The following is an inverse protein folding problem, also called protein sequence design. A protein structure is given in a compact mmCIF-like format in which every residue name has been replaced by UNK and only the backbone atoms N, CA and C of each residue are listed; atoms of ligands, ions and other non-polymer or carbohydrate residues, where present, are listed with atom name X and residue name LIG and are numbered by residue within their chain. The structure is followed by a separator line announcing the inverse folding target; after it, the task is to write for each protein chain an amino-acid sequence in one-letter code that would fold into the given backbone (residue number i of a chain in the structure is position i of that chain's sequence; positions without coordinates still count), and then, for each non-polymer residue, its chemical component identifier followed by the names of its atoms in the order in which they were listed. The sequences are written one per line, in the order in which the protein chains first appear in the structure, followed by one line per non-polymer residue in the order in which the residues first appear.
data_IF_300980605271
#
_entry.id   IF_300980605271
#
_cell.length_a   1.000
_cell.length_b   1.000
_cell.length_c   1.000
_cell.angle_alpha   90.00
_cell.angle_beta   90.00
_cell.angle_gamma   90.00
#
_symmetry.space_group_name_H-M   'P 1'
#
loop_
_entity.id
_entity.type
_entity.pdbx_description
1 polymer ?
#
# COMPACT_ATOMS: atom_id res chain seq x y z
N UNK A 1 -5.18 -1.06 20.36
CA UNK A 1 -6.14 -0.43 20.61
C UNK A 1 -5.21 1.37 19.88
N UNK A 2 -4.08 2.01 20.08
CA UNK A 2 -3.56 3.19 19.40
C UNK A 2 -3.58 2.80 17.64
N UNK A 3 -3.12 1.40 17.51
CA UNK A 3 -2.69 1.55 15.74
C UNK A 3 -3.97 1.48 14.99
N UNK A 4 -4.94 0.97 15.24
CA UNK A 4 -6.31 0.94 14.85
C UNK A 4 -6.80 2.36 15.00
N UNK A 5 -7.21 3.17 15.91
CA UNK A 5 -7.34 4.56 16.08
C UNK A 5 -6.58 5.28 15.05
N UNK A 6 -5.13 5.06 14.92
CA UNK A 6 -4.07 5.99 13.80
C UNK A 6 -4.33 5.27 12.58
N UNK A 7 -5.18 3.83 12.36
CA UNK A 7 -5.54 3.77 10.49
C UNK A 7 -6.80 4.47 10.66
N UNK A 8 -8.01 4.42 11.56
CA UNK A 8 -8.97 4.98 11.20
C UNK A 8 -9.08 6.27 11.13
N UNK A 9 -8.71 7.58 11.99
CA UNK A 9 -8.15 8.72 11.88
C UNK A 9 -7.23 8.93 10.34
N UNK A 10 -6.22 8.50 9.69
CA UNK A 10 -5.78 8.76 8.39
C UNK A 10 -7.17 7.89 7.56
N UNK A 11 -7.94 7.07 7.56
CA UNK A 11 -9.04 6.86 6.80
C UNK A 11 -9.89 8.08 6.44
N UNK A 12 -10.01 8.77 7.67
CA UNK A 12 -11.18 9.28 7.44
C UNK A 12 -10.28 10.91 6.97
N UNK A 13 -9.08 10.99 7.41
CA UNK A 13 -8.52 12.05 6.93
C UNK A 13 -8.13 12.07 5.16
N UNK A 14 -7.79 10.81 4.86
CA UNK A 14 -7.87 10.71 3.17
C UNK A 14 -9.50 10.79 2.63
N UNK A 15 -10.20 10.27 3.15
CA UNK A 15 -11.71 10.45 2.42
C UNK A 15 -12.07 11.80 2.76
N UNK A 16 -12.11 12.72 3.93
CA UNK A 16 -12.15 14.11 3.97
C UNK A 16 -11.73 15.47 2.87
N UNK A 17 -10.77 14.49 2.46
CA UNK A 17 -10.08 15.30 1.47
C UNK A 17 -10.59 15.38 0.00
N UNK A 18 -11.13 13.89 -0.18
CA UNK A 18 -12.32 14.33 -1.78
C UNK A 18 -13.00 15.05 -1.50
N UNK A 19 -14.20 14.95 -0.77
CA UNK A 19 -15.47 15.08 0.32
C UNK A 19 -15.19 16.97 0.63
N UNK A 20 -13.88 17.57 0.85
CA UNK A 20 -14.05 18.75 1.05
C UNK A 20 -13.84 20.22 -0.12
N UNK A 21 -14.78 20.90 -0.70
CA UNK A 21 -14.56 22.03 -1.75
C UNK A 21 -13.05 22.50 -1.97
N UNK A 22 -13.60 22.49 -3.48
CA UNK A 22 -12.00 23.00 -3.70
C UNK A 22 -11.29 24.46 -2.99
N UNK A 23 -10.63 24.54 -2.00
CA UNK A 23 -9.85 26.04 -1.86
C UNK A 23 -9.04 26.09 -0.60
N UNK A 24 -9.63 26.71 0.45
CA UNK A 24 -8.83 26.56 1.20
C UNK A 24 -8.30 25.77 2.28
N UNK A 25 -9.73 25.17 2.56
CA UNK A 25 -8.95 23.52 2.88
C UNK A 25 -7.92 22.41 2.35
N UNK A 26 -7.86 22.72 1.18
CA UNK A 26 -6.83 21.60 0.27
C UNK A 26 -5.46 22.51 0.86
N UNK A 27 -4.98 23.56 1.01
CA UNK A 27 -4.02 24.40 1.67
C UNK A 27 -4.13 23.77 2.71
N UNK A 28 -4.97 24.00 3.93
CA UNK A 28 -4.89 22.98 5.25
C UNK A 28 -4.19 21.83 5.12
N UNK A 29 -5.25 20.73 4.25
CA UNK A 29 -5.15 19.54 4.73
C UNK A 29 -3.11 19.38 3.62
N UNK A 30 -2.72 20.64 2.71
CA UNK A 30 -0.97 20.03 2.60
C UNK A 30 -0.14 20.81 3.85
N UNK A 31 -0.40 21.56 4.69
CA UNK A 31 0.10 22.04 5.58
C UNK A 31 0.20 20.92 6.81
N UNK A 32 -0.85 20.47 7.17
CA UNK A 32 -1.03 19.20 7.62
C UNK A 32 0.36 17.85 7.31
N UNK A 33 0.19 17.86 6.26
CA UNK A 33 0.60 16.58 5.42
C UNK A 33 2.27 17.76 5.68
N UNK A 34 3.03 18.11 5.34
CA UNK A 34 4.01 18.81 5.88
C UNK A 34 4.60 18.77 7.19
N UNK A 35 3.49 19.22 8.11
CA UNK A 35 3.88 19.33 9.69
C UNK A 35 4.30 17.45 10.00
N UNK A 36 3.35 16.86 9.39
CA UNK A 36 3.68 15.59 9.97
C UNK A 36 4.88 14.27 9.41
N UNK A 37 5.06 15.55 8.06
CA UNK A 37 6.57 15.31 7.28
C UNK A 37 7.88 15.06 8.53
N UNK A 38 7.76 16.47 8.97
CA UNK A 38 8.65 16.84 10.16
C UNK A 38 8.91 16.37 11.31
N UNK A 39 7.39 15.95 12.07
CA UNK A 39 7.05 15.16 12.94
C UNK A 39 8.07 13.80 12.38
N UNK A 40 7.76 13.33 11.97
CA UNK A 40 7.88 11.76 11.90
C UNK A 40 9.62 11.94 10.71
N UNK A 41 10.35 13.15 10.94
CA UNK A 41 11.43 13.02 10.09
C UNK A 41 11.89 12.56 8.78
N UNK A 42 10.71 12.58 7.86
CA UNK A 42 10.76 11.86 6.53
C UNK A 42 11.57 12.63 5.77
N UNK A 43 12.71 12.03 4.85
CA UNK A 43 13.72 12.46 4.23
C UNK A 43 12.75 12.95 2.71
N UNK A 44 12.67 14.63 2.96
CA UNK A 44 11.83 14.87 1.58
C UNK A 44 12.20 14.63 0.27
N UNK A 45 13.50 14.07 -0.18
CA UNK A 45 13.79 13.67 -1.38
C UNK A 45 13.50 11.82 -1.64
N UNK A 46 13.22 11.43 -0.40
CA UNK A 46 12.69 10.10 -0.49
C UNK A 46 11.07 10.33 -0.82
N UNK A 47 10.65 11.10 -0.20
CA UNK A 47 8.91 11.58 -0.61
C UNK A 47 9.11 11.97 -2.05
N UNK A 48 9.63 12.82 -2.54
CA UNK A 48 9.65 13.31 -3.96
C UNK A 48 9.70 12.13 -5.16
N UNK A 49 10.97 10.87 -4.55
CA UNK A 49 10.85 10.04 -5.65
C UNK A 49 10.10 9.26 -5.46
N UNK A 50 9.16 8.91 -4.02
CA UNK A 50 8.37 7.91 -3.93
C UNK A 50 7.18 8.62 -4.82
N UNK A 51 7.04 9.69 -4.44
CA UNK A 51 5.06 10.28 -5.22
C UNK A 51 5.91 10.44 -7.08
N UNK A 52 6.74 10.35 -7.74
CA UNK A 52 7.37 10.19 -8.90
C UNK A 52 6.90 9.17 -9.46
N UNK A 53 6.71 7.52 -8.33
CA UNK A 53 6.21 6.55 -9.21
C UNK A 53 4.53 6.47 -9.30
N UNK A 54 3.75 7.24 -8.77
CA UNK A 54 2.61 7.15 -8.79
C UNK A 54 2.30 8.44 -9.66
N UNK A 55 3.00 9.31 -10.27
CA UNK A 55 3.40 9.97 -11.46
C UNK A 55 1.91 9.81 -12.51
N UNK A 56 2.25 8.23 -13.19
CA UNK A 56 1.68 8.29 -14.39
C UNK A 56 0.57 7.51 -13.74
N UNK A 57 -0.19 6.89 -12.54
CA UNK A 57 -1.61 7.42 -12.55
C UNK A 57 -2.00 8.86 -12.04
N UNK A 58 -1.47 9.38 -11.46
CA UNK A 58 -1.54 11.11 -11.29
C UNK A 58 -2.12 11.98 -12.66
N UNK A 59 -1.23 11.35 -13.57
CA UNK A 59 -1.12 12.16 -14.98
C UNK A 59 -2.33 11.40 -15.85
N UNK A 60 -2.17 9.81 -15.89
CA UNK A 60 -3.94 9.31 -15.94
C UNK A 60 -5.42 9.93 -16.04
N UNK A 61 -5.19 10.32 -14.42
CA UNK A 61 -6.74 10.82 -13.62
C UNK A 61 -6.62 12.60 -14.08
N UNK A 62 -5.60 13.15 -14.10
CA UNK A 62 -5.94 14.74 -14.36
C UNK A 62 -5.96 14.20 -16.05
N UNK A 63 -5.85 13.43 -17.35
CA UNK A 63 -5.94 13.99 -18.56
C UNK A 63 -7.49 12.73 -18.32
N UNK A 64 -8.03 12.30 -17.89
CA UNK A 64 -9.37 11.88 -17.64
C UNK A 64 -10.05 12.57 -17.22
N UNK A 65 -10.01 13.40 -16.26
CA UNK A 65 -10.80 14.51 -16.15
C UNK A 65 -10.70 15.48 -16.61
N UNK A 66 -9.64 15.73 -17.47
CA UNK A 66 -9.95 17.11 -18.36
C UNK A 66 -10.94 17.09 -19.67
N UNK A 67 -10.69 15.35 -19.93
CA UNK A 67 -11.60 14.57 -21.21
C UNK A 67 -13.62 15.42 -20.48
N UNK A 68 -13.40 14.79 -19.22
CA UNK A 68 -15.02 14.31 -18.72
C UNK A 68 -15.46 15.85 -18.37
N UNK A 69 -14.63 16.58 -17.61
CA UNK A 69 -15.32 17.74 -16.76
C UNK A 69 -13.75 19.14 -17.19
N UNK A 70 -14.37 19.78 -16.42
CA UNK A 70 -13.57 21.09 -16.35
C UNK A 70 -11.79 20.97 -16.67
N UNK A 71 -11.26 21.82 -17.09
CA UNK A 71 -9.11 21.58 -16.77
C UNK A 71 -9.03 21.78 -15.07
N UNK A 72 -10.40 22.99 -14.81
CA UNK A 72 -10.07 23.61 -12.65
C UNK A 72 -9.86 22.16 -12.24
N UNK A 73 -11.23 21.55 -12.66
CA UNK A 73 -11.44 20.13 -11.55
C UNK A 73 -10.18 19.24 -11.47
N UNK A 74 -9.73 19.37 -12.87
CA UNK A 74 -8.65 18.29 -13.11
C UNK A 74 -7.75 18.81 -12.33
N UNK A 75 -7.14 20.14 -11.85
CA UNK A 75 -6.11 20.23 -11.19
C UNK A 75 -6.32 20.14 -9.71
N UNK A 76 -7.56 20.13 -9.46
CA UNK A 76 -8.02 19.82 -7.79
C UNK A 76 -8.01 18.88 -7.81
N UNK A 77 -8.09 17.63 -8.63
CA UNK A 77 -8.43 15.88 -8.35
C UNK A 77 -7.17 15.76 -8.22
N UNK A 78 -6.15 15.98 -8.99
CA UNK A 78 -4.73 15.35 -9.32
C UNK A 78 -3.91 16.39 -8.21
N UNK A 79 -3.93 17.45 -7.54
CA UNK A 79 -3.36 18.01 -6.23
C UNK A 79 -4.28 16.90 -4.79
N UNK A 80 -5.30 16.81 -4.65
CA UNK A 80 -6.12 15.95 -3.73
C UNK A 80 -5.53 14.48 -3.62
N UNK A 81 -5.02 14.07 -4.87
CA UNK A 81 -4.29 12.65 -5.06
C UNK A 81 -2.79 12.63 -4.26
N UNK A 82 -2.12 13.27 -5.17
CA UNK A 82 -1.15 14.28 -4.92
C UNK A 82 -0.83 14.02 -3.37
N UNK A 83 -2.14 14.57 -2.22
CA UNK A 83 -2.03 15.08 -1.05
C UNK A 83 -1.95 13.73 -0.02
N UNK A 84 -2.90 12.84 -0.47
CA UNK A 84 -3.69 11.36 -0.19
C UNK A 84 -2.37 10.03 -0.61
N UNK A 85 -1.17 10.25 -1.46
CA UNK A 85 -0.58 9.63 -1.80
C UNK A 85 0.90 10.09 -0.75
N UNK A 86 0.63 11.31 -0.91
CA UNK A 86 1.87 11.89 0.21
C UNK A 86 1.57 11.44 1.65
N UNK A 87 0.36 11.26 2.00
CA UNK A 87 -0.18 11.13 3.06
C UNK A 87 -0.28 9.81 3.60
N UNK A 88 -0.42 8.84 2.62
CA UNK A 88 -0.09 7.19 2.61
C UNK A 88 1.29 7.26 2.75
N UNK A 89 1.80 7.56 1.88
CA UNK A 89 3.44 7.33 2.12
C UNK A 89 3.97 7.87 3.73
N UNK A 90 3.41 8.74 4.01
CA UNK A 90 4.05 9.52 5.61
C UNK A 90 3.24 8.08 6.67
N UNK A 91 2.04 7.22 6.34
CA UNK A 91 1.42 6.31 7.06
C UNK A 91 2.33 5.22 7.43
N UNK A 92 2.61 5.05 5.88
CA UNK A 92 3.23 3.30 5.54
C UNK A 92 4.64 3.34 6.05
N UNK A 93 5.16 4.59 6.41
CA UNK A 93 6.46 4.84 7.34
C UNK A 93 6.53 4.46 8.95
N UNK A 94 5.30 4.65 9.51
CA UNK A 94 4.89 4.54 10.85
C UNK A 94 4.02 3.43 11.48
N UNK A 95 3.88 2.41 10.34
CA UNK A 95 3.07 1.35 10.86
C UNK A 95 4.16 0.37 10.58
N UNK A 96 4.38 -1.19 11.20
CA UNK A 96 5.06 -2.30 11.09
C UNK A 96 4.02 -3.17 10.23
N UNK A 97 4.43 -4.01 9.89
CA UNK A 97 3.42 -5.27 9.08
C UNK A 97 3.27 -6.04 10.07
N UNK A 98 3.49 -6.23 11.80
CA UNK A 98 2.57 -6.63 13.03
C UNK A 98 1.76 -5.76 13.59
N UNK A 99 1.94 -4.56 13.25
CA UNK A 99 0.73 -3.57 13.59
C UNK A 99 -0.53 -3.34 12.99
N UNK A 100 0.26 -3.68 11.55
CA UNK A 100 -0.74 -3.57 10.13
C UNK A 100 -1.78 -4.61 10.80
N UNK A 101 -1.33 -6.14 11.20
CA UNK A 101 -2.02 -7.50 11.30
C UNK A 101 -3.08 -7.34 12.71
N UNK A 102 -2.45 -6.68 13.53
CA UNK A 102 -3.53 -6.40 15.17
C UNK A 102 -4.09 -4.99 14.26
N UNK A 103 -4.00 -4.01 14.15
CA UNK A 103 -5.13 -3.23 13.16
C UNK A 103 -6.45 -4.06 12.72
N UNK A 104 -6.13 -4.81 11.59
CA UNK A 104 -6.87 -5.82 10.72
C UNK A 104 -7.96 -6.46 11.60
N UNK A 105 -7.22 -7.11 13.09
CA UNK A 105 -8.02 -7.73 14.49
C UNK A 105 -8.71 -6.94 15.09
N UNK A 106 -8.36 -5.66 15.15
CA UNK A 106 -9.39 -5.18 15.78
C UNK A 106 -10.32 -4.06 15.15
N UNK A 107 -10.55 -4.16 13.92
CA UNK A 107 -11.26 -3.35 12.77
C UNK A 107 -12.30 -4.69 12.45
N UNK A 108 -11.38 -5.92 12.61
CA UNK A 108 -12.53 -6.95 12.38
C UNK A 108 -13.34 -7.59 13.67
N UNK A 109 -12.75 -6.62 14.49
CA UNK A 109 -14.19 -7.34 15.99
C UNK A 109 -15.10 -7.35 16.38
N UNK A 110 -15.64 -6.30 15.29
CA UNK A 110 -17.47 -6.39 15.39
C UNK A 110 -17.59 -7.61 14.43
N UNK A 111 -16.88 -8.44 13.52
CA UNK A 111 -17.05 -9.72 13.47
C UNK A 111 -17.68 -10.75 13.93
N UNK A 112 -16.69 -10.81 14.91
CA UNK A 112 -16.88 -11.89 16.25
C UNK A 112 -18.29 -11.97 16.65
N UNK A 113 -19.26 -11.39 16.72
CA UNK A 113 -20.81 -11.34 16.19
C UNK A 113 -21.21 -12.55 15.30
N UNK A 114 -20.86 -12.50 14.02
CA UNK A 114 -21.21 -13.66 13.25
C UNK A 114 -20.18 -15.00 13.55
N UNK A 115 -19.78 -15.15 14.41
CA UNK A 115 -18.94 -16.11 14.93
C UNK A 115 -17.55 -16.51 14.24
N UNK A 116 -17.22 -15.24 13.44
CA UNK A 116 -15.98 -15.46 13.05
C UNK A 116 -14.84 -15.07 14.04
N UNK A 117 -13.72 -16.18 14.11
CA UNK A 117 -12.79 -15.92 15.17
C UNK A 117 -11.31 -14.95 14.21
N UNK A 118 -11.62 -14.05 15.17
CA UNK A 118 -10.62 -12.43 14.65
C UNK A 118 -9.17 -12.85 14.76
N UNK A 119 -8.80 -14.10 16.23
CA UNK A 119 -7.54 -14.05 16.42
C UNK A 119 -7.30 -14.79 14.80
N UNK A 120 -7.37 -15.98 14.25
CA UNK A 120 -7.03 -16.19 12.85
C UNK A 120 -7.07 -15.63 12.01
N UNK A 121 -7.78 -14.76 11.65
CA UNK A 121 -7.24 -13.74 10.80
C UNK A 121 -6.35 -12.79 10.84
N UNK A 122 -6.11 -12.57 12.46
CA UNK A 122 -4.89 -11.79 12.95
C UNK A 122 -3.50 -12.61 12.34
N UNK A 123 -3.23 -13.77 12.78
CA UNK A 123 -2.47 -15.22 12.47
C UNK A 123 -2.10 -15.19 11.17
N UNK A 124 -3.36 -15.28 10.20
CA UNK A 124 -3.53 -15.98 8.59
C UNK A 124 -2.66 -14.56 7.85
N UNK A 125 -3.28 -13.20 8.19
CA UNK A 125 -3.05 -11.83 7.78
C UNK A 125 -1.22 -11.52 8.33
N UNK A 126 -0.91 -11.82 9.47
CA UNK A 126 0.59 -11.96 9.95
C UNK A 126 1.59 -12.53 9.11
N UNK A 127 1.16 -14.07 9.02
CA UNK A 127 1.54 -15.10 8.32
C UNK A 127 1.72 -14.38 6.27
N UNK A 128 0.68 -13.95 5.97
CA UNK A 128 0.31 -13.51 4.79
C UNK A 128 1.36 -12.81 4.66
N UNK A 129 1.32 -11.58 5.27
CA UNK A 129 2.46 -9.75 5.44
C UNK A 129 4.02 -10.50 5.32
N UNK A 130 4.16 -11.45 5.72
CA UNK A 130 5.40 -11.72 6.40
C UNK A 130 6.69 -12.93 5.37
N UNK A 131 4.92 -13.24 4.45
CA UNK A 131 5.99 -13.83 3.32
C UNK A 131 5.91 -13.58 2.25
N UNK A 132 5.04 -12.41 1.98
CA UNK A 132 5.81 -11.21 0.58
C UNK A 132 7.09 -11.03 0.56
N UNK A 133 8.13 -11.15 1.72
CA UNK A 133 10.17 -10.89 1.43
C UNK A 133 10.00 -12.33 0.76
N UNK A 134 10.11 -13.31 1.36
CA UNK A 134 10.11 -14.28 1.10
C UNK A 134 10.10 -14.72 -0.45
N UNK A 135 8.73 -14.38 -1.04
CA UNK A 135 8.37 -14.66 -2.21
C UNK A 135 9.05 -14.11 -3.11
N UNK A 136 9.38 -12.67 -2.65
CA UNK A 136 9.88 -11.51 -3.78
C UNK A 136 11.39 -12.14 -3.38
N UNK A 137 12.02 -12.43 -2.85
CA UNK A 137 13.46 -13.21 -2.76
C UNK A 137 13.54 -14.76 -3.50
N UNK A 138 12.72 -15.33 -3.52
CA UNK A 138 12.96 -16.90 -4.28
C UNK A 138 12.50 -16.35 -5.59
N UNK A 139 11.52 -15.31 -6.17
CA UNK A 139 11.35 -14.94 -7.40
C UNK A 139 12.45 -14.43 -8.11
N UNK A 140 13.13 -13.29 -6.91
CA UNK A 140 14.23 -12.93 -8.08
C UNK A 140 15.06 -14.07 -7.92
N UNK A 141 15.89 -15.12 -7.14
CA UNK A 141 16.35 -16.15 -7.33
C UNK A 141 15.99 -17.26 -8.74
N UNK A 142 14.96 -17.47 -8.61
CA UNK A 142 14.24 -18.28 -10.10
C UNK A 142 14.73 -17.40 -11.14
N UNK A 143 14.62 -16.14 -11.28
CA UNK A 143 14.57 -14.88 -12.21
C UNK A 143 16.17 -14.73 -12.58
N UNK A 144 17.07 -15.03 -11.51
CA UNK A 144 18.51 -15.40 -11.61
C UNK A 144 18.67 -16.14 -12.15
N UNK A 145 18.69 -17.59 -11.79
CA UNK A 145 18.57 -18.54 -12.89
C UNK A 145 18.83 -18.92 -13.93
N UNK A 146 17.20 -17.96 -14.12
CA UNK A 146 16.90 -18.28 -16.32
C UNK A 146 17.45 -17.20 -16.72
N UNK A 147 17.91 -16.13 -15.53
CA UNK A 147 18.88 -15.53 -17.00
C UNK A 147 20.47 -16.44 -16.85
N UNK A 148 20.92 -16.86 -15.78
CA UNK A 148 22.32 -17.65 -16.03
C UNK A 148 22.06 -19.29 -17.20
N UNK A 149 20.74 -19.43 -17.67
CA UNK A 149 20.47 -20.11 -18.33
C UNK A 149 20.02 -19.56 -19.80
N UNK A 150 20.59 -18.56 -20.16
CA UNK A 150 19.65 -17.76 -21.17
C UNK A 150 18.27 -17.99 -21.84
N UNK A 151 17.44 -18.12 -20.53
CA UNK A 151 16.45 -18.68 -21.06
C UNK A 151 15.45 -17.41 -21.12
N UNK A 152 15.06 -17.14 -22.35
CA UNK A 152 13.75 -15.89 -22.01
C UNK A 152 12.53 -15.82 -21.17
N UNK A 153 12.44 -14.62 -20.32
CA UNK A 153 11.89 -14.52 -19.40
C UNK A 153 10.20 -14.47 -19.99
N UNK A 154 9.35 -15.00 -20.49
CA UNK A 154 8.23 -15.12 -21.67
C UNK A 154 7.26 -15.45 -20.49
N UNK A 155 6.22 -15.18 -21.03
CA UNK A 155 4.67 -15.60 -19.82
C UNK A 155 4.04 -16.89 -19.96
N UNK A 156 4.77 -18.01 -20.67
CA UNK A 156 4.93 -19.33 -20.84
C UNK A 156 5.74 -19.53 -19.63
N UNK A 157 6.59 -19.23 -19.24
CA UNK A 157 7.62 -19.55 -18.43
C UNK A 157 7.02 -19.41 -16.84
N UNK A 158 6.28 -17.79 -17.06
CA UNK A 158 6.17 -17.19 -15.73
C UNK A 158 5.11 -18.51 -15.18
N UNK A 159 4.18 -19.04 -15.52
CA UNK A 159 3.22 -20.25 -15.03
C UNK A 159 4.27 -21.50 -14.49
N UNK A 160 5.53 -22.15 -15.61
CA UNK A 160 6.47 -22.50 -14.63
C UNK A 160 6.97 -22.13 -13.00
N UNK A 161 7.65 -21.08 -13.20
CA UNK A 161 8.15 -19.94 -12.53
C UNK A 161 6.94 -19.84 -10.71
N UNK A 162 5.87 -19.97 -10.92
CA UNK A 162 4.58 -19.71 -10.23
C UNK A 162 4.29 -20.85 -9.69
N UNK A 163 4.30 -22.24 -10.10
CA UNK A 163 4.44 -23.33 -9.47
C UNK A 163 5.54 -23.76 -8.86
N UNK A 164 6.59 -23.33 -8.89
CA UNK A 164 7.69 -23.94 -8.53
C UNK A 164 7.90 -22.81 -6.76
N UNK A 165 7.50 -21.73 -7.00
CA UNK A 165 7.40 -20.82 -5.80
C UNK A 165 6.46 -21.59 -5.04
N UNK A 166 5.29 -21.68 -5.56
CA UNK A 166 4.30 -22.36 -4.45
C UNK A 166 4.40 -23.67 -4.25
N UNK A 167 5.28 -24.01 -4.97
CA UNK A 167 5.75 -25.77 -4.36
C UNK A 167 6.83 -25.41 -3.15
N UNK A 168 7.95 -24.73 -3.48
CA UNK A 168 9.03 -23.80 -2.14
C UNK A 168 8.13 -23.49 -0.69
N UNK A 169 7.33 -23.13 -1.22
CA UNK A 169 6.48 -22.37 -0.10
C UNK A 169 5.76 -23.21 0.58
N UNK A 170 4.94 -24.29 -0.06
CA UNK A 170 4.45 -25.42 0.62
C UNK A 170 4.80 -26.79 1.53
N UNK A 171 6.06 -26.68 0.87
CA UNK A 171 6.76 -27.40 1.32
C UNK A 171 7.84 -27.11 2.36
N UNK A 172 8.13 -25.76 2.61
CA UNK A 172 8.36 -24.87 3.83
C UNK A 172 7.22 -24.71 5.27
N UNK A 173 5.97 -24.67 4.85
CA UNK A 173 4.84 -24.58 5.58
C UNK A 173 4.74 -26.37 5.95
N UNK A 174 5.15 -27.24 5.20
CA UNK A 174 5.09 -28.82 5.78
C UNK A 174 6.14 -28.86 6.84
N UNK A 175 7.54 -28.06 6.67
CA UNK A 175 8.62 -28.13 7.39
C UNK A 175 8.37 -27.64 8.92
N UNK A 176 7.77 -26.46 8.46
CA UNK A 176 7.34 -26.16 10.04
C UNK A 176 5.90 -26.66 11.26
N UNK A 177 5.80 -27.44 10.71
CA UNK A 177 4.61 -28.16 11.09
C UNK A 177 4.76 -29.84 11.09
#
# INVERSE_FOLDING_TARGET
MKNAITFLVFLAYATLIFFMPNNIWLASFAVVNLILMIIIKVNFKKAIINLTKYLPFILFTFIFNILLDNYINAIWMAAKLLLVCNATYIYSRTITVAQLAKTVRTICKPLEVFKINTEEIEVLVSIALSMIPVLKKEYREVKEAYKAKNINFNIKNMKIILSKILLSTIKRINEIY
#
